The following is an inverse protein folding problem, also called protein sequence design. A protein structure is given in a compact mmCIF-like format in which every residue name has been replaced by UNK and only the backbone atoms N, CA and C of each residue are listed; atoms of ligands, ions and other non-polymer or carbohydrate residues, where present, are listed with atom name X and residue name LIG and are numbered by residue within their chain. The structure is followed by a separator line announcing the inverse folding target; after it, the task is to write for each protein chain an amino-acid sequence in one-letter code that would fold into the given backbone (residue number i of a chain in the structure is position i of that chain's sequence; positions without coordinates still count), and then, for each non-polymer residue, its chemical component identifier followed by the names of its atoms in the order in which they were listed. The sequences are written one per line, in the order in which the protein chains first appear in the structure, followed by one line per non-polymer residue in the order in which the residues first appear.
data_IF_685392487239
#
_entry.id   IF_685392487239
#
_cell.length_a   1.000
_cell.length_b   1.000
_cell.length_c   1.000
_cell.angle_alpha   90.00
_cell.angle_beta   90.00
_cell.angle_gamma   90.00
#
_symmetry.space_group_name_H-M   'P 1'
#
loop_
_entity.id
_entity.type
_entity.pdbx_description
1 polymer ?
#
# COMPACT_ATOMS: atom_id res chain seq x y z
N UNK A 1 16.14 -23.99 6.30
CA UNK A 1 15.16 -23.39 6.09
C UNK A 1 15.60 -21.75 6.46
N UNK A 2 15.54 -20.58 6.10
CA UNK A 2 15.00 -19.45 6.94
C UNK A 2 13.81 -19.25 7.09
N UNK A 3 14.36 -19.09 8.77
CA UNK A 3 13.26 -18.25 9.57
C UNK A 3 12.78 -17.09 9.08
N UNK A 4 11.85 -17.03 7.84
CA UNK A 4 10.99 -15.65 7.43
C UNK A 4 10.32 -15.22 8.87
N UNK A 5 9.44 -15.49 9.55
CA UNK A 5 9.26 -15.29 11.06
C UNK A 5 10.13 -14.61 11.96
N UNK A 6 11.03 -15.12 12.05
CA UNK A 6 12.43 -14.27 12.48
C UNK A 6 12.46 -13.05 11.84
N UNK A 7 12.69 -13.32 10.86
CA UNK A 7 13.24 -12.02 9.63
C UNK A 7 11.83 -10.87 10.18
N UNK A 8 10.55 -11.39 10.37
CA UNK A 8 9.67 -10.53 10.23
C UNK A 8 9.45 -9.82 12.14
N UNK A 9 10.05 -10.38 12.42
CA UNK A 9 9.93 -10.48 14.27
C UNK A 9 11.32 -8.78 14.24
N UNK A 10 12.05 -9.52 13.84
CA UNK A 10 13.74 -8.64 13.76
C UNK A 10 13.15 -7.15 13.12
N UNK A 11 12.47 -7.14 11.73
CA UNK A 11 12.50 -5.77 11.41
C UNK A 11 11.05 -5.02 12.46
N UNK A 12 10.29 -5.47 12.95
CA UNK A 12 9.32 -4.88 13.53
C UNK A 12 10.18 -4.22 15.01
N UNK A 13 10.97 -5.33 15.83
CA UNK A 13 12.04 -4.84 16.54
C UNK A 13 12.63 -3.55 15.80
N UNK A 14 13.00 -3.61 15.14
CA UNK A 14 14.03 -2.45 14.24
C UNK A 14 13.03 -0.98 14.11
N UNK A 15 11.61 -1.22 13.26
CA UNK A 15 11.16 -0.15 13.30
C UNK A 15 10.41 0.37 14.65
N UNK A 16 10.28 -0.33 15.72
CA UNK A 16 10.34 0.01 17.45
C UNK A 16 11.46 1.03 17.20
N UNK A 17 12.45 0.72 17.36
CA UNK A 17 13.90 1.32 17.73
C UNK A 17 13.72 3.04 16.95
N UNK A 18 13.10 2.58 16.12
CA UNK A 18 13.96 3.82 14.99
C UNK A 18 12.50 4.76 14.80
N UNK A 19 11.37 4.37 15.09
CA UNK A 19 10.30 5.24 15.44
C UNK A 19 9.28 5.33 13.65
N UNK A 20 9.27 4.50 13.13
CA UNK A 20 9.03 4.02 12.09
C UNK A 20 7.47 3.37 12.19
N UNK A 21 6.71 3.78 11.69
CA UNK A 21 5.24 3.53 12.00
C UNK A 21 4.98 2.21 10.96
N UNK A 22 5.82 1.80 9.44
CA UNK A 22 5.54 0.34 9.29
C UNK A 22 7.11 0.30 7.99
N UNK A 23 6.82 -0.86 8.52
CA UNK A 23 7.94 -1.34 7.21
C UNK A 23 7.41 -2.32 6.09
N UNK A 24 7.46 -1.88 4.88
CA UNK A 24 6.52 -2.65 3.79
C UNK A 24 7.77 -3.40 3.17
N UNK A 25 8.21 -4.43 2.47
CA UNK A 25 9.12 -4.74 1.82
C UNK A 25 9.11 -6.71 1.76
N UNK A 26 8.54 -7.28 3.05
CA UNK A 26 8.45 -8.25 3.26
C UNK A 26 7.27 -9.29 2.02
N UNK A 27 8.29 -9.12 1.18
CA UNK A 27 7.33 -9.03 -0.52
C UNK A 27 7.79 -10.38 -0.69
N UNK A 28 6.84 -10.88 -2.11
CA UNK A 28 7.08 -11.38 -2.96
C UNK A 28 6.73 -11.37 -4.62
N UNK A 29 7.43 -11.18 -5.29
CA UNK A 29 6.98 -11.13 -6.88
C UNK A 29 7.74 -12.10 -7.79
N UNK A 30 6.26 -12.62 -7.92
CA UNK A 30 5.75 -13.94 -8.59
C UNK A 30 5.36 -14.42 -9.62
N UNK A 31 5.13 -12.97 -10.57
CA UNK A 31 4.40 -13.15 -11.62
C UNK A 31 5.71 -13.78 -12.65
N UNK A 32 6.34 -13.99 -13.12
CA UNK A 32 7.54 -14.79 -13.12
C UNK A 32 7.20 -16.38 -13.15
N UNK A 33 6.42 -16.59 -11.95
CA UNK A 33 6.79 -18.15 -11.42
C UNK A 33 7.49 -17.67 -9.85
N UNK A 34 7.26 -18.76 -9.50
CA UNK A 34 7.23 -18.83 -7.60
C UNK A 34 8.81 -19.78 -7.48
N UNK A 35 9.69 -19.57 -6.96
CA UNK A 35 11.00 -20.16 -6.63
C UNK A 35 10.35 -20.74 -5.12
N UNK A 36 11.32 -22.05 -4.59
CA UNK A 36 10.90 -22.14 -2.97
C UNK A 36 11.40 -21.02 -2.04
N UNK A 37 11.99 -20.18 -2.24
CA UNK A 37 11.69 -18.96 -1.69
C UNK A 37 11.18 -17.99 -1.41
N UNK A 38 10.49 -18.04 -2.75
CA UNK A 38 8.77 -16.90 -3.06
C UNK A 38 7.91 -18.06 -1.98
N UNK A 39 7.80 -19.56 -2.33
CA UNK A 39 7.03 -20.25 -1.32
C UNK A 39 7.02 -20.52 0.10
N UNK A 40 8.27 -20.51 0.47
CA UNK A 40 8.42 -20.50 2.26
C UNK A 40 8.12 -19.32 2.59
N UNK A 41 8.64 -17.98 1.97
CA UNK A 41 7.69 -17.00 2.48
C UNK A 41 6.47 -16.23 2.12
N UNK A 42 5.85 -16.87 0.80
CA UNK A 42 4.28 -16.86 1.10
C UNK A 42 3.30 -17.66 2.57
N UNK A 43 4.19 -18.88 2.41
CA UNK A 43 3.47 -19.78 3.39
C UNK A 43 3.48 -19.08 5.32
N UNK A 44 4.72 -18.12 5.23
CA UNK A 44 5.14 -17.53 6.78
C UNK A 44 4.14 -16.19 6.79
N UNK A 45 3.59 -15.39 5.98
CA UNK A 45 2.78 -14.76 5.54
C UNK A 45 1.46 -14.53 6.73
N UNK A 46 0.79 -15.72 7.22
CA UNK A 46 -0.04 -15.52 8.19
C UNK A 46 0.20 -15.43 10.02
N UNK A 47 1.65 -16.45 10.01
CA UNK A 47 1.82 -15.93 10.94
C UNK A 47 3.07 -14.72 11.38
N UNK A 48 3.68 -14.53 10.43
CA UNK A 48 4.56 -12.88 10.35
C UNK A 48 3.37 -11.80 10.87
N UNK A 49 2.54 -11.89 9.89
CA UNK A 49 1.35 -10.68 10.58
C UNK A 49 0.55 -10.61 11.46
N UNK A 50 0.77 -11.44 12.49
CA UNK A 50 -0.30 -11.69 13.06
C UNK A 50 0.60 -11.54 14.37
N UNK A 51 2.00 -11.97 14.43
CA UNK A 51 2.87 -11.88 15.57
C UNK A 51 3.59 -10.64 15.54
N UNK A 52 3.91 -9.72 14.44
CA UNK A 52 3.99 -8.35 14.32
C UNK A 52 3.03 -7.21 14.00
N UNK A 53 3.61 -5.92 14.57
CA UNK A 53 2.72 -4.56 14.48
C UNK A 53 3.00 -3.95 13.11
N UNK A 54 4.42 -3.85 13.06
CA UNK A 54 4.75 -2.74 11.76
C UNK A 54 4.81 -3.39 10.51
N UNK A 55 4.85 -5.05 10.59
CA UNK A 55 5.38 -5.39 8.93
C UNK A 55 4.19 -5.20 8.44
N UNK A 56 4.42 -4.83 7.07
CA UNK A 56 3.24 -4.98 6.24
C UNK A 56 4.00 -5.78 4.98
N UNK A 57 3.03 -6.53 4.15
CA UNK A 57 4.13 -7.46 3.32
C UNK A 57 2.74 -7.51 1.79
N UNK A 58 3.18 -7.89 0.79
CA UNK A 58 2.58 -7.49 -0.91
C UNK A 58 3.48 -8.92 -1.60
N UNK A 59 2.28 -8.96 -2.27
CA UNK A 59 2.74 -10.38 -3.10
C UNK A 59 2.07 -9.72 -4.95
N UNK A 60 3.09 -9.42 -5.39
CA UNK A 60 2.91 -9.04 -6.90
C UNK A 60 2.61 -10.65 -8.04
N UNK A 61 1.18 -10.92 -8.31
CA UNK A 61 0.86 -11.90 -9.43
C UNK A 61 0.69 -11.97 -10.49
N UNK A 62 1.03 -10.95 -11.04
CA UNK A 62 0.68 -10.46 -12.75
C UNK A 62 1.33 -9.54 -12.95
N UNK A 63 1.49 -9.45 -14.38
CA UNK A 63 1.62 -8.14 -15.17
C UNK A 63 1.16 -8.53 -16.11
N UNK A 64 1.15 -7.09 -16.87
CA UNK A 64 0.67 -6.82 -18.79
C UNK A 64 1.60 -7.57 -19.74
N UNK A 65 2.57 -8.15 -19.46
CA UNK A 65 3.44 -8.74 -19.87
C UNK A 65 3.79 -10.20 -19.79
N UNK A 66 3.44 -10.95 -18.41
CA UNK A 66 3.63 -11.99 -18.27
C UNK A 66 1.92 -12.99 -17.84
N UNK A 67 1.16 -11.93 -17.81
CA UNK A 67 -0.13 -12.65 -17.68
C UNK A 67 -0.17 -12.61 -15.81
N UNK A 68 -1.07 -13.55 -15.30
CA UNK A 68 -1.60 -13.63 -14.00
C UNK A 68 -1.27 -14.79 -13.49
N UNK A 69 0.02 -15.34 -12.49
CA UNK A 69 0.09 -16.61 -11.64
C UNK A 69 -1.07 -17.19 -10.65
N UNK A 70 -1.82 -17.88 -11.95
CA UNK A 70 -3.39 -18.32 -11.07
C UNK A 70 -3.02 -19.41 -9.86
N UNK A 71 -1.60 -20.08 -9.83
CA UNK A 71 -1.26 -20.99 -8.58
C UNK A 71 -1.24 -19.87 -7.72
N UNK A 72 -0.24 -18.96 -7.61
CA UNK A 72 -0.04 -17.86 -6.67
C UNK A 72 -1.40 -17.11 -6.11
N UNK A 73 -2.22 -17.15 -7.36
CA UNK A 73 -3.59 -16.58 -6.92
C UNK A 73 -4.78 -17.00 -5.79
N UNK A 74 -4.33 -18.42 -6.26
CA UNK A 74 -5.37 -19.16 -5.47
C UNK A 74 -4.42 -19.55 -3.62
N UNK A 75 -3.41 -19.74 -4.09
CA UNK A 75 -2.37 -20.00 -2.94
C UNK A 75 -2.93 -18.68 -1.72
N UNK A 76 -3.01 -17.54 -2.18
CA UNK A 76 -2.86 -16.34 -1.78
C UNK A 76 -4.26 -15.99 -1.19
N UNK A 77 -5.48 -16.57 -1.56
CA UNK A 77 -6.51 -16.67 -1.44
C UNK A 77 -6.80 -17.93 -0.27
N UNK A 78 -6.08 -18.93 0.22
CA UNK A 78 -5.71 -19.16 1.56
C UNK A 78 -5.14 -18.54 2.22
N UNK A 79 -3.91 -18.04 1.98
CA UNK A 79 -3.27 -16.84 3.14
C UNK A 79 -4.20 -16.15 3.38
N UNK A 80 -4.94 -15.09 2.54
CA UNK A 80 -5.79 -14.73 3.34
C UNK A 80 -6.78 -14.79 4.32
N UNK A 81 -7.73 -15.71 4.03
CA UNK A 81 -8.82 -16.99 4.80
C UNK A 81 -7.83 -17.16 6.05
N UNK A 82 -6.62 -17.71 6.36
CA UNK A 82 -5.88 -17.94 7.20
C UNK A 82 -5.68 -16.61 8.11
N UNK A 83 -5.18 -15.77 7.54
CA UNK A 83 -4.94 -14.48 8.14
C UNK A 83 -5.96 -13.97 9.05
N UNK A 84 -7.13 -13.90 8.31
CA UNK A 84 -8.52 -13.17 8.89
C UNK A 84 -8.96 -14.05 9.60
N UNK A 85 -8.87 -15.10 10.20
CA UNK A 85 -9.10 -16.86 11.17
C UNK A 85 -8.52 -16.31 12.37
N UNK A 86 -6.37 -16.44 11.82
CA UNK A 86 -5.91 -15.92 13.13
C UNK A 86 -6.15 -14.42 13.74
N UNK A 87 -6.60 -13.53 13.33
CA UNK A 87 -6.82 -12.41 13.81
C UNK A 87 -8.56 -11.80 14.00
N UNK A 88 -9.11 -12.72 13.83
CA UNK A 88 -10.55 -12.64 13.64
C UNK A 88 -10.85 -11.81 14.88
N UNK A 89 -10.32 -11.78 16.13
CA UNK A 89 -11.18 -11.25 17.50
C UNK A 89 -10.08 -9.90 17.80
N UNK A 90 -9.15 -9.53 16.79
CA UNK A 90 -8.45 -8.19 16.49
C UNK A 90 -8.84 -7.25 14.94
N UNK A 91 -9.89 -7.65 14.75
CA UNK A 91 -10.75 -6.52 13.18
C UNK A 91 -10.18 -7.34 12.38
N UNK A 92 -9.70 -8.51 12.34
CA UNK A 92 -8.83 -9.53 11.30
C UNK A 92 -7.39 -8.37 10.59
N UNK A 93 -6.96 -7.86 11.78
CA UNK A 93 -5.99 -6.74 11.31
C UNK A 93 -4.45 -7.30 10.45
N UNK A 94 -4.30 -8.31 10.37
CA UNK A 94 -3.09 -8.78 9.75
C UNK A 94 -3.79 -8.83 7.92
N UNK A 95 -5.36 -9.21 7.92
CA UNK A 95 -5.73 -8.51 6.36
C UNK A 95 -5.73 -6.82 6.30
N UNK A 96 -5.30 -6.29 6.76
CA UNK A 96 -5.11 -4.46 6.81
C UNK A 96 -3.62 -4.39 6.22
N UNK A 97 -2.79 -5.16 6.66
CA UNK A 97 -1.35 -5.25 6.39
C UNK A 97 -0.49 -6.33 5.19
N UNK A 98 -1.91 -6.16 4.41
CA UNK A 98 -1.35 -7.03 3.53
C UNK A 98 -2.48 -6.83 2.06
N UNK A 99 -1.13 -6.76 0.89
CA UNK A 99 -1.92 -6.38 -0.48
C UNK A 99 -1.50 -7.65 -1.53
N UNK A 100 -2.35 -7.74 -2.76
CA UNK A 100 -2.52 -8.36 -3.92
C UNK A 100 -2.06 -7.81 -4.80
N UNK A 101 -0.85 -7.38 -5.91
CA UNK A 101 -0.97 -6.59 -6.82
C UNK A 101 -1.05 -7.64 -7.97
N UNK A 102 -0.89 -6.57 -9.23
CA UNK A 102 -0.74 -7.05 -10.45
C UNK A 102 -0.31 -5.54 -11.06
N UNK A 103 0.91 -5.64 -12.29
CA UNK A 103 1.88 -4.57 -12.33
C UNK A 103 2.24 -3.30 -11.40
N UNK A 104 2.61 -4.20 -10.10
CA UNK A 104 3.55 -3.67 -9.13
C UNK A 104 4.32 -2.60 -10.01
N UNK A 105 4.70 -1.28 -9.74
CA UNK A 105 5.58 0.06 -9.93
C UNK A 105 7.14 -0.81 -9.02
N UNK A 106 8.19 -0.72 -9.66
CA UNK A 106 9.33 -0.16 -9.01
C UNK A 106 9.51 1.07 -7.65
N UNK A 107 10.12 0.79 -6.43
CA UNK A 107 9.84 1.84 -4.93
C UNK A 107 8.44 2.54 -5.12
N UNK A 108 7.63 1.25 -4.61
CA UNK A 108 6.03 1.70 -4.96
C UNK A 108 5.80 1.75 -3.06
N UNK A 109 5.49 3.45 -3.43
CA UNK A 109 5.28 3.89 -1.97
C UNK A 109 3.71 3.53 -1.41
N UNK A 110 3.27 2.79 -1.68
CA UNK A 110 1.58 2.57 -1.31
C UNK A 110 2.34 1.08 0.10
N UNK A 111 1.30 1.89 1.56
CA UNK A 111 2.10 1.27 3.01
C UNK A 111 1.86 0.19 2.81
N UNK A 112 1.03 -0.69 2.27
CA UNK A 112 1.20 -1.93 2.91
C UNK A 112 1.67 -2.71 1.60
N UNK A 113 1.79 -2.28 0.31
CA UNK A 113 2.59 -2.24 -0.90
C UNK A 113 3.80 -2.07 -1.28
N UNK A 114 4.51 -1.18 0.03
CA UNK A 114 5.71 -0.63 -0.14
C UNK A 114 6.70 -1.56 -0.24
N UNK A 115 7.53 -1.60 -1.34
CA UNK A 115 8.71 -2.12 -1.38
C UNK A 115 9.71 -1.06 -2.06
N UNK A 116 11.02 -1.79 -2.48
CA UNK A 116 12.20 -1.10 -2.74
C UNK A 116 12.13 -2.37 -4.25
N UNK A 117 12.42 -1.72 -5.32
CA UNK A 117 12.82 -2.74 -7.07
C UNK A 117 14.02 -2.98 -7.22
N UNK A 118 14.31 -3.16 -8.24
CA UNK A 118 15.61 -3.64 -9.14
C UNK A 118 16.09 -2.43 -9.36
N UNK A 119 15.62 -1.18 -9.13
CA UNK A 119 16.35 0.04 -10.19
C UNK A 119 17.68 0.58 -9.22
N UNK A 120 17.74 1.70 -9.86
CA UNK A 120 19.82 1.80 -9.68
C UNK A 120 20.03 2.44 -8.89
N UNK A 121 18.61 3.41 -7.75
CA UNK A 121 19.30 3.89 -6.66
C UNK A 121 19.26 3.06 -5.07
N UNK A 122 20.10 3.40 -4.89
CA UNK A 122 20.07 2.88 -3.34
C UNK A 122 18.90 2.92 -1.99
N UNK A 123 18.96 4.03 -2.49
CA UNK A 123 17.73 4.62 -1.26
C UNK A 123 16.88 5.81 -1.91
N UNK A 124 15.30 5.73 -2.00
CA UNK A 124 14.70 6.85 -2.52
C UNK A 124 13.37 7.83 -1.75
N UNK A 125 13.09 8.83 -1.74
CA UNK A 125 12.09 8.89 -0.72
C UNK A 125 10.66 9.29 -1.79
N UNK A 126 10.14 8.55 -1.81
CA UNK A 126 8.76 8.54 -2.38
C UNK A 126 7.64 8.95 -1.43
N UNK A 127 6.76 9.60 -1.61
CA UNK A 127 5.40 10.35 -1.20
C UNK A 127 4.24 9.70 -1.35
N UNK A 128 3.52 8.84 -0.71
CA UNK A 128 1.74 8.36 -0.96
C UNK A 128 1.43 9.42 0.10
N UNK A 129 0.17 9.45 -0.54
CA UNK A 129 -1.11 10.82 -0.02
C UNK A 129 -2.45 10.04 -0.35
N UNK A 130 -2.78 10.19 1.22
CA UNK A 130 -4.00 9.67 1.27
C UNK A 130 -4.74 11.26 0.81
N UNK A 131 -5.75 10.79 -0.41
CA UNK A 131 -6.85 12.00 -0.65
C UNK A 131 -8.08 11.68 -0.68
N UNK A 132 -8.87 10.94 0.20
CA UNK A 132 -10.42 10.70 -0.25
C UNK A 132 -11.22 12.03 0.67
N UNK A 133 -10.50 12.03 1.95
CA UNK A 133 -11.42 13.23 2.76
C UNK A 133 -11.04 14.94 2.16
N UNK A 134 -9.81 14.86 1.85
CA UNK A 134 -9.54 16.24 1.04
C UNK A 134 -10.93 16.32 -0.44
N UNK A 135 -10.69 15.35 -0.91
CA UNK A 135 -11.51 16.01 -2.00
C UNK A 135 -13.20 15.56 -1.93
N UNK A 136 -13.39 14.85 -0.53
CA UNK A 136 -14.75 14.84 -0.51
C UNK A 136 -15.30 16.60 0.34
N UNK A 137 -13.82 17.20 0.92
CA UNK A 137 -14.25 18.49 1.39
C UNK A 137 -14.76 19.13 0.47
N UNK A 138 -13.70 19.19 -0.39
CA UNK A 138 -14.03 20.24 -2.03
C UNK A 138 -15.79 19.80 -2.60
N UNK A 139 -15.77 18.51 -2.62
CA UNK A 139 -17.14 18.35 -3.13
C UNK A 139 -18.03 18.92 -2.37
N UNK A 140 -18.29 18.80 -1.04
CA UNK A 140 -19.12 19.26 0.26
C UNK A 140 -19.23 20.72 -0.75
N UNK A 141 -18.22 21.72 -1.20
CA UNK A 141 -18.23 22.81 -1.28
C UNK A 141 -19.15 23.31 -2.35
N UNK A 142 -19.46 22.56 -3.13
CA UNK A 142 -20.23 22.60 -4.49
C UNK A 142 -21.32 21.53 -4.70
N UNK A 143 -21.75 21.13 -3.42
CA UNK A 143 -23.04 19.95 -3.37
C UNK A 143 -24.30 21.10 -4.31
N UNK A 144 -24.36 20.19 -4.91
CA UNK A 144 -25.87 20.29 -5.54
C UNK A 144 -25.74 20.78 -7.61
N UNK A 145 -24.04 20.64 -7.36
CA UNK A 145 -23.56 21.58 -8.82
C UNK A 145 -24.36 20.32 -9.84
N UNK A 146 -23.85 20.22 -11.05
CA UNK A 146 -24.19 19.72 -12.31
C UNK A 146 -22.53 18.46 -12.37
N UNK A 147 -22.89 17.37 -13.23
CA UNK A 147 -22.18 15.91 -13.27
C UNK A 147 -20.73 16.99 -13.56
N UNK A 148 -20.27 17.90 -14.45
CA UNK A 148 -19.25 17.88 -15.25
C UNK A 148 -18.39 18.70 -14.08
N UNK A 149 -18.95 19.97 -13.11
CA UNK A 149 -18.41 21.03 -12.34
C UNK A 149 -17.82 20.13 -11.12
N UNK A 150 -18.47 19.08 -10.51
CA UNK A 150 -18.20 17.70 -9.57
C UNK A 150 -16.92 17.08 -10.12
N UNK A 151 -16.95 16.34 -11.16
CA UNK A 151 -15.37 16.10 -11.85
C UNK A 151 -14.51 16.92 -11.88
N UNK A 152 -14.48 18.11 -12.41
CA UNK A 152 -13.64 19.13 -12.18
C UNK A 152 -13.29 19.62 -10.97
N UNK A 153 -13.96 19.55 -10.41
CA UNK A 153 -13.95 19.71 -8.69
C UNK A 153 -12.76 18.80 -7.95
N UNK A 154 -12.91 17.35 -8.62
CA UNK A 154 -12.44 16.31 -8.48
C UNK A 154 -11.09 16.51 -9.06
N UNK A 155 -10.84 16.96 -10.48
CA UNK A 155 -9.61 16.91 -10.53
C UNK A 155 -8.71 18.39 -10.38
N UNK A 156 -9.01 19.08 -10.27
CA UNK A 156 -8.18 20.34 -9.82
C UNK A 156 -7.78 19.56 -8.30
N UNK A 157 -8.53 19.33 -7.21
CA UNK A 157 -8.02 18.88 -5.86
C UNK A 157 -7.16 18.03 -6.47
N UNK A 158 -6.93 16.99 -6.97
CA UNK A 158 -6.33 16.01 -7.14
C UNK A 158 -4.57 16.72 -7.22
N UNK A 159 -4.79 17.59 -8.77
CA UNK A 159 -3.70 18.20 -8.68
C UNK A 159 -2.82 19.24 -7.93
N UNK A 160 -4.08 19.84 -6.94
CA UNK A 160 -3.46 20.18 -5.61
C UNK A 160 -2.71 19.65 -4.52
N UNK A 161 -3.24 18.69 -4.36
CA UNK A 161 -2.70 17.30 -3.37
C UNK A 161 -1.61 17.20 -4.16
N UNK A 162 -1.44 16.38 -5.60
CA UNK A 162 -0.33 15.79 -5.85
C UNK A 162 0.89 17.06 -5.96
N UNK A 163 0.15 18.32 -5.79
CA UNK A 163 1.63 19.40 -6.14
C UNK A 163 1.90 19.78 -4.01
N UNK A 164 1.17 19.69 -3.29
CA UNK A 164 1.36 19.10 -1.59
C UNK A 164 2.24 18.55 -1.40
N UNK A 165 2.31 17.52 -2.00
CA UNK A 165 2.71 16.03 -1.73
C UNK A 165 4.19 16.36 -2.48
N UNK A 166 4.46 16.88 -3.85
CA UNK A 166 5.97 17.58 -4.28
C UNK A 166 6.70 18.36 -3.77
N UNK A 167 5.77 19.28 -2.84
CA UNK A 167 6.45 20.78 -1.99
C UNK A 167 7.20 19.32 -0.83
N UNK A 168 6.51 18.50 -0.15
CA UNK A 168 6.89 18.00 0.84
C UNK A 168 7.79 17.06 0.85
N UNK A 169 8.10 16.13 -0.65
CA UNK A 169 9.05 15.41 -1.01
C UNK A 169 10.32 16.10 -1.45
N UNK A 170 10.29 17.37 -1.76
CA UNK A 170 11.36 17.98 -1.93
C UNK A 170 12.14 18.79 -0.87
N UNK A 171 11.40 19.02 -0.18
CA UNK A 171 11.57 19.65 1.60
C UNK A 171 12.41 18.37 2.36
N UNK A 172 11.61 16.94 1.54
CA UNK A 172 12.23 16.07 2.56
C UNK A 172 13.45 15.51 2.24
N UNK A 173 13.53 15.47 0.62
CA UNK A 173 14.74 15.23 -0.30
C UNK A 173 15.92 15.88 0.37
N UNK A 174 15.76 17.84 0.29
CA UNK A 174 16.90 18.43 0.79
C UNK A 174 17.01 18.07 2.56
N UNK A 175 16.65 17.69 3.22
CA UNK A 175 16.72 17.60 4.34
C UNK A 175 17.73 16.34 4.78
N UNK A 176 17.34 15.46 4.52
CA UNK A 176 18.09 14.08 4.26
C UNK A 176 19.17 13.33 3.62
N UNK A 177 19.47 14.18 2.37
CA UNK A 177 20.02 14.29 0.90
C UNK A 177 19.95 13.07 0.62
N UNK A 178 18.67 12.72 0.22
CA UNK A 178 18.09 11.54 -0.69
C UNK A 178 17.39 12.35 -1.49
N UNK A 179 17.65 11.40 -2.90
CA UNK A 179 16.81 12.18 -4.04
C UNK A 179 15.44 11.32 -3.91
N UNK A 180 14.77 12.44 -4.41
CA UNK A 180 13.00 12.46 -4.70
C UNK A 180 12.65 11.71 -5.53
N UNK A 181 11.78 10.67 -5.48
CA UNK A 181 11.41 9.37 -7.14
C UNK A 181 10.07 9.87 -7.03
N UNK A 182 8.87 9.24 -6.58
CA UNK A 182 7.88 9.46 -6.71
C UNK A 182 6.48 9.79 -5.90
N UNK A 183 5.52 10.24 -6.39
CA UNK A 183 4.33 10.48 -5.58
C UNK A 183 2.89 9.94 -5.84
N UNK A 184 2.75 8.76 -5.13
CA UNK A 184 1.31 8.41 -5.14
C UNK A 184 -0.23 9.15 -4.68
N UNK A 185 -0.97 9.41 -5.72
CA UNK A 185 -2.36 10.03 -4.95
C UNK A 185 -3.04 8.82 -4.53
N UNK A 186 -3.42 7.93 -3.47
CA UNK A 186 -4.35 7.35 -3.40
C UNK A 186 -5.53 7.59 -3.08
N UNK A 187 -7.09 7.17 -3.84
CA UNK A 187 -8.33 6.46 -3.29
C UNK A 187 -9.02 5.69 -3.07
N UNK A 188 -8.25 5.75 -1.42
CA UNK A 188 -8.68 3.60 -1.49
C UNK A 188 -9.52 4.02 -1.15
N UNK A 189 -10.28 2.89 -0.69
CA UNK A 189 -11.83 2.59 0.20
C UNK A 189 -11.15 2.35 1.72
N UNK A 190 -11.59 3.31 2.04
CA UNK A 190 -10.81 3.15 4.07
C UNK A 190 -12.02 2.97 5.03
N UNK A 191 -11.85 2.06 5.90
CA UNK A 191 -12.60 2.18 7.00
C UNK A 191 -12.89 3.18 8.04
N UNK A 192 -12.01 4.23 7.52
CA UNK A 192 -11.95 5.77 8.20
C UNK A 192 -12.85 6.97 7.62
N UNK A 193 -13.84 7.07 8.79
CA UNK A 193 -14.74 8.54 8.91
C UNK A 193 -13.80 9.25 7.99
N UNK A 194 -14.88 10.01 6.97
CA UNK A 194 -13.99 10.83 6.42
C UNK A 194 -13.04 10.49 5.50
N UNK A 195 -12.52 9.81 5.25
CA UNK A 195 -11.55 9.53 4.14
C UNK A 195 -11.29 8.19 3.83
N UNK A 196 -12.71 7.71 2.85
CA UNK A 196 -12.76 6.82 1.90
C UNK A 196 -13.42 7.30 0.42
N UNK A 197 -13.02 6.40 -0.68
CA UNK A 197 -13.75 6.80 -1.81
C UNK A 197 -15.38 6.33 -1.75
N UNK A 198 -15.46 5.74 -0.83
CA UNK A 198 -17.12 5.78 -0.77
C UNK A 198 -17.93 6.88 -0.24
N UNK A 199 -17.12 7.59 0.25
CA UNK A 199 -17.28 9.39 0.57
C UNK A 199 -17.55 9.86 -0.17
N UNK A 200 -16.77 10.20 -1.08
CA UNK A 200 -16.72 10.39 -2.73
C UNK A 200 -17.69 10.39 -3.62
N UNK A 201 -17.91 9.14 -3.58
CA UNK A 201 -19.65 8.69 -4.63
C UNK A 201 -20.77 9.09 -4.06
N UNK A 202 -20.80 9.12 -2.38
CA UNK A 202 -21.73 9.63 -1.88
C UNK A 202 -22.48 11.17 -1.94
N UNK A 203 -20.92 12.15 -1.99
CA UNK A 203 -21.10 13.09 -2.17
C UNK A 203 -21.12 13.80 -3.93
N UNK A 204 -20.90 13.16 -5.09
CA UNK A 204 -21.44 13.08 -6.03
C UNK A 204 -22.83 12.47 -6.40
N UNK A 205 -23.56 11.57 -5.48
CA UNK A 205 -24.71 11.07 -5.21
C UNK A 205 -24.45 10.57 -6.40
N UNK A 206 -23.96 9.00 -6.61
CA UNK A 206 -23.41 8.30 -7.25
C UNK A 206 -23.55 6.41 -5.83
#
# INVERSE_FOLDING_TARGET
PADYVEIAKTLDKAANEVGVNFIGGYSALVQKGCTESDKALIASIPEALTVTNRICSSVNVGSSRNGINMSAVKQLGHTIKEMAEMTKDDACIACAKFVVFTNAVEDNPFMAGAFHGVGERDKVINVGVSGPGVVKRALESVRGADFETLCETVKNTAFKITRVGQLVALEASKRLNVPFGIIDLSLAPTPAVGDSISEIFNEMGL
#
